data_IF_165038208504
#
_entry.id   IF_165038208504
#
_cell.length_a   1.000
_cell.length_b   1.000
_cell.length_c   1.000
_cell.angle_alpha   90.00
_cell.angle_beta   90.00
_cell.angle_gamma   90.00
#
_symmetry.space_group_name_H-M   'P 1'
#
loop_
_entity.id
_entity.type
_entity.pdbx_description
1 polymer ?
#
# COMPACT_ATOMS: atom_id res chain seq x y z
N UNK A 1 10.08 -4.52 1.10
CA UNK A 1 8.63 -3.55 0.77
C UNK A 1 8.90 -2.77 -0.59
N UNK A 2 9.86 -2.68 -1.20
CA UNK A 2 10.18 -1.56 -1.96
C UNK A 2 8.83 -2.12 -3.51
N UNK A 3 8.58 -3.50 -3.58
CA UNK A 3 7.96 -3.90 -5.02
C UNK A 3 6.44 -3.36 -4.98
N UNK A 4 6.25 -3.17 -3.36
CA UNK A 4 4.95 -2.93 -2.60
C UNK A 4 4.37 -1.87 -3.01
N UNK A 5 5.21 -0.41 -3.42
CA UNK A 5 4.62 0.91 -3.65
C UNK A 5 4.25 0.60 -4.81
N UNK A 6 4.83 0.45 -5.84
CA UNK A 6 4.20 0.14 -7.51
C UNK A 6 2.81 0.21 -7.31
N UNK A 7 2.14 -0.75 -6.22
CA UNK A 7 1.02 -1.28 -6.52
C UNK A 7 -0.19 -0.60 -5.33
N UNK A 8 0.30 0.15 -4.86
CA UNK A 8 -0.29 1.40 -3.63
C UNK A 8 -0.74 2.42 -4.86
N UNK A 9 -2.54 2.52 -4.71
CA UNK A 9 -3.25 3.51 -5.29
C UNK A 9 -3.07 4.69 -5.00
N UNK A 10 -2.95 4.99 -3.65
CA UNK A 10 -2.40 6.26 -2.59
C UNK A 10 -1.36 6.72 -3.01
N UNK A 11 -0.14 6.21 -3.45
CA UNK A 11 1.16 6.59 -3.68
C UNK A 11 1.17 7.19 -5.60
N UNK A 12 0.27 6.41 -5.91
CA UNK A 12 0.28 6.12 -7.40
C UNK A 12 -0.37 8.08 -7.64
N UNK A 13 -1.75 7.80 -6.97
CA UNK A 13 -2.31 9.95 -7.46
C UNK A 13 -1.42 10.20 -6.70
N UNK A 14 -0.77 10.56 -6.13
CA UNK A 14 0.47 11.50 -5.44
C UNK A 14 1.09 11.60 -6.74
N UNK A 15 1.60 10.69 -7.58
CA UNK A 15 2.32 10.72 -8.75
C UNK A 15 1.58 11.08 -9.97
N UNK A 16 0.49 11.16 -9.99
CA UNK A 16 -0.68 11.63 -11.00
C UNK A 16 -0.80 12.80 -10.50
N UNK A 17 -0.97 13.76 -9.78
CA UNK A 17 -1.21 14.99 -8.82
C UNK A 17 0.00 15.98 -9.42
N UNK A 18 1.24 15.35 -10.12
CA UNK A 18 1.85 16.32 -10.22
C UNK A 18 2.10 16.81 -10.96
N UNK A 19 2.82 18.39 -11.18
CA UNK A 19 1.90 19.20 -11.99
C UNK A 19 2.93 19.34 -13.34
N UNK A 20 4.24 19.29 -12.57
CA UNK A 20 5.38 19.66 -13.89
C UNK A 20 6.37 18.29 -13.71
N UNK A 21 6.97 17.77 -14.88
CA UNK A 21 8.07 16.61 -14.55
C UNK A 21 9.72 16.93 -14.28
N UNK A 22 9.84 18.18 -14.45
CA UNK A 22 10.85 18.95 -13.52
C UNK A 22 11.04 18.62 -11.86
N UNK A 23 9.76 18.61 -11.43
CA UNK A 23 9.01 18.81 -9.55
C UNK A 23 9.40 16.96 -9.69
N UNK A 24 9.48 16.37 -10.28
CA UNK A 24 9.99 14.74 -9.56
C UNK A 24 11.49 14.81 -9.29
N UNK A 25 11.98 15.45 -9.42
CA UNK A 25 13.65 15.30 -9.21
C UNK A 25 13.79 15.75 -7.67
N UNK A 26 13.18 17.07 -7.36
CA UNK A 26 13.16 18.35 -6.01
C UNK A 26 12.37 16.78 -5.44
N UNK A 27 11.23 16.52 -5.79
CA UNK A 27 10.32 15.70 -4.47
C UNK A 27 10.78 14.62 -4.36
N UNK A 28 11.16 13.64 -5.04
CA UNK A 28 11.90 12.16 -4.90
C UNK A 28 12.99 12.42 -3.95
N UNK A 29 14.35 13.89 -3.97
CA UNK A 29 15.35 13.64 -3.01
C UNK A 29 14.46 14.21 -1.90
N UNK A 30 13.25 15.04 -1.46
CA UNK A 30 12.63 15.48 -0.68
C UNK A 30 12.18 14.50 0.26
N UNK A 31 11.45 13.31 -0.54
CA UNK A 31 10.43 12.48 0.25
C UNK A 31 11.64 11.15 0.72
N UNK A 32 13.04 11.18 -0.08
CA UNK A 32 14.19 9.80 -0.02
C UNK A 32 14.61 10.68 1.35
N UNK A 33 14.99 12.17 1.60
CA UNK A 33 15.71 12.28 2.75
C UNK A 33 15.24 12.67 3.68
N UNK A 34 13.77 12.52 3.78
CA UNK A 34 12.82 12.61 5.77
C UNK A 34 13.03 11.55 5.60
N UNK A 35 12.79 10.36 4.62
CA UNK A 35 12.10 9.26 5.02
C UNK A 35 13.71 8.14 5.16
N UNK A 36 14.49 8.21 4.74
CA UNK A 36 16.43 8.20 5.29
C UNK A 36 15.69 8.27 6.77
N UNK A 37 15.75 9.30 7.16
CA UNK A 37 16.25 10.62 8.92
C UNK A 37 14.98 9.71 9.76
N UNK A 38 13.88 9.27 9.15
CA UNK A 38 12.60 9.17 9.69
C UNK A 38 13.17 7.24 10.11
N UNK A 39 13.48 6.64 9.26
CA UNK A 39 13.73 5.26 9.54
C UNK A 39 15.17 5.24 10.41
N UNK A 40 15.84 5.79 9.92
CA UNK A 40 16.99 6.05 10.62
C UNK A 40 16.94 6.42 12.28
N UNK A 41 16.14 7.18 12.52
CA UNK A 41 15.36 7.56 14.15
C UNK A 41 14.97 6.17 14.75
N UNK A 42 13.74 6.02 14.21
CA UNK A 42 13.42 4.54 13.93
C UNK A 42 14.29 3.19 14.97
N UNK A 43 15.16 2.82 13.85
CA UNK A 43 16.11 2.23 14.24
C UNK A 43 16.97 2.28 15.50
N UNK A 44 17.29 3.97 15.42
CA UNK A 44 18.00 3.67 16.62
C UNK A 44 17.24 4.04 17.94
N UNK A 45 15.54 4.47 18.01
CA UNK A 45 14.81 4.25 18.75
C UNK A 45 14.85 2.75 19.24
N UNK A 46 14.85 1.76 18.14
CA UNK A 46 14.75 0.26 18.80
C UNK A 46 15.54 -0.27 19.05
N UNK A 47 17.26 0.34 18.97
CA UNK A 47 18.28 -0.37 19.45
C UNK A 47 18.82 -0.19 20.88
N UNK A 48 18.76 1.36 20.89
CA UNK A 48 18.76 2.09 22.33
C UNK A 48 17.65 1.44 23.51
N UNK A 49 16.65 1.25 23.04
CA UNK A 49 15.33 0.72 23.64
C UNK A 49 15.57 -0.37 23.55
N UNK A 50 15.89 -1.64 23.13
CA UNK A 50 16.46 -3.12 23.42
C UNK A 50 17.72 -3.07 24.66
N UNK A 51 18.15 -2.10 24.80
CA UNK A 51 19.27 -2.25 25.72
C UNK A 51 19.20 -1.59 27.19
N UNK A 52 18.40 -0.60 27.09
CA UNK A 52 17.68 -0.20 28.13
C UNK A 52 16.34 -0.86 29.06
N UNK A 53 15.48 -1.44 28.22
CA UNK A 53 14.32 -1.69 28.73
C UNK A 53 14.34 -3.22 27.55
N UNK A 54 15.17 -4.34 28.46
CA UNK A 54 15.33 -5.21 27.01
C UNK A 54 13.69 -6.18 27.95
N UNK A 55 13.12 -6.04 28.47
CA UNK A 55 11.95 -6.73 28.56
C UNK A 55 10.65 -6.75 28.08
N UNK A 56 10.79 -5.11 27.73
CA UNK A 56 10.00 -4.43 26.51
C UNK A 56 9.97 -4.97 25.01
N UNK A 57 10.97 -6.00 25.04
CA UNK A 57 11.47 -7.12 23.71
C UNK A 57 11.07 -8.58 23.38
N UNK A 58 10.44 -8.52 24.93
CA UNK A 58 10.22 -10.40 25.11
C UNK A 58 8.72 -10.94 24.23
N UNK A 59 7.66 -10.11 23.44
CA UNK A 59 6.81 -10.20 22.79
C UNK A 59 7.19 -8.96 21.55
N UNK A 60 6.49 -8.88 19.86
CA UNK A 60 7.14 -8.37 19.17
C UNK A 60 5.43 -7.02 19.58
N UNK A 61 4.65 -7.53 19.85
CA UNK A 61 3.49 -6.64 20.47
C UNK A 61 3.94 -5.88 21.54
N UNK A 62 4.52 -6.00 22.68
CA UNK A 62 5.12 -4.98 23.71
C UNK A 62 6.25 -4.60 22.81
N UNK A 63 7.53 -5.08 21.84
CA UNK A 63 7.95 -4.17 21.14
C UNK A 63 7.74 -3.20 20.04
N UNK A 64 6.44 -3.11 20.04
CA UNK A 64 6.11 -1.89 19.19
C UNK A 64 5.44 -0.43 20.02
N UNK A 65 5.23 -0.57 21.50
CA UNK A 65 5.52 0.29 22.68
C UNK A 65 6.42 1.06 22.58
N UNK A 66 8.19 0.63 22.28
CA UNK A 66 8.82 1.06 22.58
C UNK A 66 9.31 2.46 23.14
N UNK A 67 8.71 3.28 21.87
CA UNK A 67 8.37 4.53 21.51
C UNK A 67 7.97 4.98 23.00
N UNK A 68 6.92 4.84 23.05
CA UNK A 68 5.70 5.37 24.08
C UNK A 68 6.63 5.00 25.38
N UNK A 69 7.31 3.65 25.46
CA UNK A 69 8.17 3.49 26.95
C UNK A 69 9.15 4.55 27.32
N UNK A 70 10.08 4.74 26.29
CA UNK A 70 11.14 5.53 26.26
C UNK A 70 10.60 7.18 26.03
N UNK A 71 9.45 7.54 25.64
CA UNK A 71 9.40 9.21 25.93
C UNK A 71 8.59 8.94 27.19
N UNK A 72 7.95 8.74 27.77
CA UNK A 72 7.60 8.46 29.38
C UNK A 72 8.53 8.18 30.13
N UNK A 73 9.52 7.36 29.70
CA UNK A 73 10.59 7.07 31.29
C UNK A 73 11.43 8.50 30.40
N UNK A 74 12.06 8.82 30.20
CA UNK A 74 12.48 10.30 29.76
C UNK A 74 12.34 11.74 29.48
N UNK A 75 11.09 11.73 29.60
CA UNK A 75 10.76 13.18 29.00
C UNK A 75 9.73 13.13 30.98
N UNK A 76 9.43 14.61 30.81
CA UNK A 76 8.69 14.84 32.20
C UNK A 76 7.16 15.17 31.51
N UNK A 77 6.09 14.75 32.24
CA UNK A 77 4.78 14.14 31.72
C UNK A 77 3.81 15.33 30.28
N UNK A 78 4.39 16.21 30.72
CA UNK A 78 3.64 17.29 29.40
C UNK A 78 4.36 16.98 28.39
N UNK A 79 6.01 16.88 27.99
CA UNK A 79 6.68 17.00 27.10
C UNK A 79 6.41 15.29 26.77
N UNK A 80 6.34 14.42 27.13
CA UNK A 80 5.68 13.42 26.48
C UNK A 80 4.22 13.16 25.78
N UNK A 81 3.42 13.98 26.63
CA UNK A 81 1.91 13.93 26.13
C UNK A 81 2.51 14.69 25.07
N UNK A 82 3.42 15.39 24.58
CA UNK A 82 3.56 16.29 23.46
C UNK A 82 3.98 15.57 22.52
N UNK A 83 4.82 14.25 22.76
CA UNK A 83 5.31 13.87 21.69
C UNK A 83 4.45 12.46 21.43
N UNK A 84 3.56 12.23 22.53
CA UNK A 84 2.75 11.10 21.80
C UNK A 84 2.11 11.31 20.76
N UNK A 85 1.21 12.95 21.29
CA UNK A 85 0.19 13.62 20.50
C UNK A 85 0.45 13.50 19.14
N UNK A 86 1.78 13.92 18.76
CA UNK A 86 2.68 14.10 17.21
C UNK A 86 2.88 12.80 16.68
N UNK A 87 2.07 11.53 17.61
CA UNK A 87 2.33 10.12 16.58
C UNK A 87 0.99 9.85 16.66
N UNK A 88 -0.03 10.06 17.46
CA UNK A 88 -1.91 9.93 17.27
C UNK A 88 -2.17 10.84 16.07
N UNK A 89 -1.81 12.08 15.81
CA UNK A 89 -1.83 13.16 14.80
C UNK A 89 -1.04 12.50 13.43
N UNK A 90 0.08 11.91 13.34
CA UNK A 90 0.58 11.51 12.41
C UNK A 90 -0.39 10.29 11.88
N UNK A 91 -0.88 9.07 12.93
CA UNK A 91 -1.49 8.40 12.47
C UNK A 91 -3.10 8.32 11.96
N UNK A 92 -3.74 9.52 12.93
CA UNK A 92 -5.12 9.92 12.39
C UNK A 92 -5.00 10.56 11.14
N UNK A 93 -3.82 11.26 10.50
CA UNK A 93 -3.96 12.15 9.22
C UNK A 93 -3.78 10.83 8.20
N UNK A 94 -3.30 9.76 8.47
CA UNK A 94 -3.25 8.56 7.61
C UNK A 94 -3.67 7.78 7.43
N UNK A 95 -4.69 7.49 8.68
CA UNK A 95 -6.17 6.90 8.82
C UNK A 95 -7.32 7.25 8.23
N UNK A 96 -7.68 8.64 8.06
CA UNK A 96 -8.23 9.66 7.75
C UNK A 96 -8.52 9.07 5.50
N UNK A 97 -6.86 9.47 5.12
CA UNK A 97 -6.91 9.56 4.03
C UNK A 97 -7.18 8.17 3.57
N UNK A 98 -6.84 7.18 4.23
CA UNK A 98 -7.14 6.37 4.06
C UNK A 98 -8.78 5.66 3.67
N UNK A 99 -9.51 6.02 4.94
CA UNK A 99 -10.85 6.08 4.83
C UNK A 99 -11.46 6.54 3.98
N UNK A 100 -11.27 7.72 3.50
CA UNK A 100 -12.01 8.49 2.61
C UNK A 100 -11.75 8.19 1.58
N UNK A 101 -10.64 7.25 0.67
CA UNK A 101 -9.93 6.68 -0.51
C UNK A 101 -10.59 5.98 -0.11
N UNK A 102 -11.39 4.63 0.57
CA UNK A 102 -11.75 3.37 0.46
C UNK A 102 -13.39 3.55 0.46
N UNK A 103 -13.83 4.72 1.04
CA UNK A 103 -15.34 5.04 0.97
C UNK A 103 -15.73 5.65 -0.16
N UNK A 104 -14.96 6.32 -0.84
CA UNK A 104 -15.14 6.97 -2.21
C UNK A 104 -14.77 6.19 -3.52
N UNK A 105 -13.74 5.14 -3.46
CA UNK A 105 -13.95 4.05 -4.06
C UNK A 105 -15.30 3.02 -4.24
N UNK A 106 -16.00 2.68 -2.95
CA UNK A 106 -17.29 2.37 -2.58
C UNK A 106 -18.25 3.18 -3.17
N UNK A 107 -18.56 4.25 -3.01
CA UNK A 107 -19.49 4.50 -3.60
C UNK A 107 -19.44 4.86 -4.88
N UNK A 108 -18.14 5.38 -5.81
CA UNK A 108 -18.17 6.01 -7.28
C UNK A 108 -17.80 4.68 -7.93
N UNK A 109 -16.73 3.54 -7.76
CA UNK A 109 -16.58 2.15 -8.34
C UNK A 109 -17.73 0.96 -8.70
N UNK A 110 -18.07 0.83 -6.67
CA UNK A 110 -18.90 0.10 -6.84
C UNK A 110 -20.59 -0.01 -6.78
N UNK A 111 -20.98 1.48 -6.19
CA UNK A 111 -22.38 2.06 -6.27
C UNK A 111 -22.80 2.95 -7.25
N UNK A 112 -22.03 4.04 -7.41
CA UNK A 112 -22.52 4.57 -8.82
C UNK A 112 -21.99 3.35 -10.20
N UNK A 113 -20.75 3.28 -10.24
CA UNK A 113 -20.35 2.40 -11.41
C UNK A 113 -20.93 0.90 -11.60
N UNK A 114 -21.62 0.06 -10.86
CA UNK A 114 -22.61 -1.03 -10.93
C UNK A 114 -23.65 -1.22 -10.34
N UNK A 115 -24.09 -0.70 -8.97
CA UNK A 115 -25.57 -1.06 -8.30
C UNK A 115 -26.47 0.39 -8.81
N UNK A 116 -26.36 1.29 -8.86
CA UNK A 116 -26.88 2.51 -9.43
C UNK A 116 -26.24 3.50 -10.14
N UNK A 117 -26.42 3.13 -11.71
CA UNK A 117 -26.13 3.95 -12.81
C UNK A 117 -26.18 5.43 -12.83
N UNK A 118 -27.87 5.45 -12.57
CA UNK A 118 -28.30 6.80 -12.34
C UNK A 118 -28.00 7.45 -11.32
N UNK A 119 -27.14 7.59 -10.04
CA UNK A 119 -27.40 8.11 -8.70
C UNK A 119 -26.75 9.52 -8.69
N UNK A 120 -27.53 10.37 -8.43
CA UNK A 120 -27.29 11.56 -8.38
C UNK A 120 -25.95 11.75 -7.32
N UNK A 121 -25.37 12.85 -7.90
CA UNK A 121 -24.10 13.37 -7.06
C UNK A 121 -24.33 13.22 -5.37
N UNK A 122 -25.31 13.66 -4.54
CA UNK A 122 -25.96 14.04 -3.46
C UNK A 122 -26.30 12.73 -3.16
N UNK A 123 -26.73 11.39 -3.79
CA UNK A 123 -26.62 10.30 -3.29
C UNK A 123 -25.55 9.30 -3.48
N UNK A 124 -24.48 10.02 -4.10
CA UNK A 124 -22.83 9.01 -4.30
C UNK A 124 -22.30 10.19 -2.67
N UNK A 125 -22.49 11.54 -2.30
CA UNK A 125 -22.16 11.90 -1.36
C UNK A 125 -22.56 11.12 -0.15
N UNK A 126 -24.34 10.65 0.05
CA UNK A 126 -24.88 9.93 1.38
C UNK A 126 -24.08 9.03 1.72
N UNK A 127 -24.17 7.94 0.19
CA UNK A 127 -23.52 6.63 0.37
C UNK A 127 -22.24 6.38 0.90
N UNK A 128 -20.97 7.51 0.10
CA UNK A 128 -19.77 7.32 0.64
C UNK A 128 -19.34 7.81 2.37
N UNK A 129 -20.37 8.65 2.89
CA UNK A 129 -20.66 8.75 4.74
C UNK A 129 -20.76 7.50 4.75
N UNK A 130 -21.77 6.97 4.44
CA UNK A 130 -22.30 5.86 5.21
C UNK A 130 -21.52 4.72 4.96
N UNK A 131 -20.65 4.62 3.71
CA UNK A 131 -19.85 3.64 3.80
C UNK A 131 -17.98 4.03 4.38
N UNK A 132 -18.08 5.14 4.76
CA UNK A 132 -16.76 5.60 5.89
C UNK A 132 -17.43 5.10 6.90
N UNK A 133 -18.35 5.13 7.66
CA UNK A 133 -18.87 4.95 8.84
C UNK A 133 -19.08 3.34 9.16
N UNK A 134 -18.97 2.60 8.15
CA UNK A 134 -19.09 0.90 7.58
C UNK A 134 -17.52 0.73 7.91
N UNK A 135 -16.68 1.16 7.13
CA UNK A 135 -15.31 0.67 6.95
C UNK A 135 -15.04 1.38 8.70
N UNK A 136 -14.97 2.34 9.47
CA UNK A 136 -14.18 2.58 10.21
C UNK A 136 -14.90 1.47 11.57
N UNK A 137 -16.21 1.06 11.62
CA UNK A 137 -16.88 0.44 12.44
C UNK A 137 -15.82 -0.87 12.90
N UNK A 138 -15.60 -1.51 10.74
CA UNK A 138 -15.03 -2.79 10.88
C UNK A 138 -13.38 -2.56 11.08
N UNK A 139 -12.95 -1.55 10.97
CA UNK A 139 -11.35 -0.85 11.00
C UNK A 139 -11.36 -1.00 12.86
N UNK A 140 -12.42 -0.61 13.54
CA UNK A 140 -11.63 -0.81 14.66
C UNK A 140 -12.63 -2.02 15.43
N UNK A 141 -13.51 -2.57 14.83
CA UNK A 141 -13.55 -4.04 15.43
C UNK A 141 -12.29 -4.91 14.96
N UNK A 142 -11.24 -4.94 13.90
CA UNK A 142 -10.20 -5.57 13.78
C UNK A 142 -8.42 -4.86 14.89
N UNK A 143 -9.11 -3.69 14.89
CA UNK A 143 -7.51 -2.89 16.02
C UNK A 143 -8.18 -3.56 17.02
N UNK A 144 -9.21 -4.12 17.66
CA UNK A 144 -9.66 -4.33 19.38
C UNK A 144 -9.20 -6.01 19.24
N UNK A 145 -7.71 -6.27 18.47
CA UNK A 145 -6.96 -8.08 18.50
C UNK A 145 -6.22 -7.43 19.22
N UNK A 146 -5.90 -7.24 19.96
CA UNK A 146 -4.61 -7.41 21.18
C UNK A 146 -3.06 -7.82 20.23
N UNK A 147 -3.54 -9.21 20.02
CA UNK A 147 -2.38 -9.95 19.36
C UNK A 147 -2.06 -10.04 18.20
N UNK A 148 -2.37 -8.87 17.09
CA UNK A 148 -2.20 -8.69 16.16
C UNK A 148 -1.15 -7.94 16.05
N UNK A 149 0.05 -8.01 15.80
CA UNK A 149 1.09 -7.14 15.25
C UNK A 149 0.97 -5.91 14.43
N UNK A 150 1.22 -4.98 14.52
CA UNK A 150 1.20 -3.90 13.77
C UNK A 150 1.56 -4.11 12.35
N UNK A 151 2.97 -4.25 12.45
CA UNK A 151 3.86 -4.24 11.15
C UNK A 151 3.79 -6.10 10.20
N UNK A 152 3.04 -6.77 11.31
CA UNK A 152 2.25 -7.84 10.48
C UNK A 152 1.26 -7.75 9.50
N UNK A 153 0.33 -6.92 10.21
CA UNK A 153 -0.85 -6.75 9.58
C UNK A 153 -0.52 -5.80 8.06
N UNK A 154 0.17 -4.91 8.28
CA UNK A 154 0.43 -4.13 7.29
C UNK A 154 1.25 -4.51 6.28
N UNK A 155 2.51 -5.20 6.77
CA UNK A 155 3.26 -6.33 5.77
C UNK A 155 2.02 -6.78 4.52
N UNK A 156 1.18 -7.76 5.22
CA UNK A 156 0.38 -8.16 4.79
C UNK A 156 -0.40 -7.95 3.70
N UNK A 157 -1.29 -6.25 4.36
CA UNK A 157 -1.64 -5.29 3.27
C UNK A 157 -1.24 -5.19 2.15
N UNK A 158 0.24 -4.89 2.39
CA UNK A 158 1.53 -4.22 1.36
C UNK A 158 1.75 -5.46 0.59
N UNK A 159 1.59 -6.85 0.33
CA UNK A 159 1.68 -7.60 -0.11
C UNK A 159 0.83 -8.20 -0.97
N UNK A 160 -0.53 -7.80 -0.50
CA UNK A 160 -1.67 -8.23 -0.95
C UNK A 160 -1.71 -6.85 -2.31
N UNK A 161 -1.28 -5.70 -1.84
CA UNK A 161 -1.78 -4.11 -2.85
C UNK A 161 -0.49 -4.40 -4.31
N UNK A 162 0.58 -5.22 -3.84
CA UNK A 162 1.55 -4.45 -4.00
C UNK A 162 2.02 -5.92 -5.30
N UNK A 163 1.54 -7.05 -5.32
CA UNK A 163 1.32 -8.64 -5.94
C UNK A 163 0.20 -8.40 -7.04
N UNK A 164 -0.70 -7.42 -6.28
CA UNK A 164 -2.06 -7.47 -7.21
C UNK A 164 -1.89 -6.53 -8.31
N UNK A 165 -1.52 -5.26 -8.13
CA UNK A 165 -1.36 -4.42 -9.06
C UNK A 165 0.16 -3.69 -9.21
N UNK A 166 0.62 -4.14 -8.76
CA UNK A 166 1.97 -3.80 -9.01
C UNK A 166 2.93 -4.26 -10.57
N UNK A 167 2.59 -5.66 -10.64
CA UNK A 167 3.13 -5.72 -11.71
C UNK A 167 2.26 -4.76 -13.04
N UNK A 168 0.97 -5.26 -13.03
CA UNK A 168 0.49 -4.58 -13.98
C UNK A 168 0.63 -3.29 -14.07
N UNK A 169 0.54 -2.43 -12.99
CA UNK A 169 1.29 -1.16 -13.04
C UNK A 169 3.07 -1.22 -14.16
N UNK A 170 3.44 -2.16 -13.65
CA UNK A 170 5.07 -2.43 -14.21
C UNK A 170 5.08 -2.32 -15.84
N UNK A 171 4.35 -3.26 -15.85
CA UNK A 171 4.03 -4.12 -17.29
C UNK A 171 3.38 -2.90 -18.21
N UNK A 172 2.12 -2.15 -17.56
CA UNK A 172 1.51 -0.91 -18.88
C UNK A 172 2.77 0.14 -19.21
N UNK A 173 3.93 0.49 -18.37
CA UNK A 173 4.49 1.35 -18.56
C UNK A 173 5.83 1.17 -19.46
N UNK A 174 6.30 -0.16 -19.13
CA UNK A 174 7.31 -0.62 -19.79
C UNK A 174 7.05 -1.70 -20.60
N UNK A 175 5.87 -2.35 -21.06
CA UNK A 175 6.07 -3.28 -22.28
C UNK A 175 4.16 -3.41 -22.79
N UNK A 176 5.12 -2.86 -23.89
CA UNK A 176 4.12 -2.39 -25.41
C UNK A 176 2.63 -3.80 -25.38
N UNK A 177 2.82 -5.13 -24.98
CA UNK A 177 1.83 -5.94 -25.32
C UNK A 177 1.16 -5.90 -24.96
N UNK A 178 0.79 -5.46 -23.04
CA UNK A 178 0.07 -5.76 -22.40
C UNK A 178 -1.02 -5.64 -22.56
N UNK A 179 -2.19 -6.45 -22.56
CA UNK A 179 -3.75 -6.96 -22.90
C UNK A 179 -4.69 -6.82 -21.63
N UNK A 180 -5.88 -6.37 -21.79
CA UNK A 180 -6.71 -6.63 -20.38
C UNK A 180 -6.78 -7.94 -20.15
N UNK A 181 -6.74 -8.54 -21.17
CA UNK A 181 -7.14 -10.26 -20.43
C UNK A 181 -5.81 -10.11 -19.37
N UNK A 182 -4.37 -9.98 -20.14
CA UNK A 182 -3.26 -10.19 -19.52
C UNK A 182 -3.29 -9.26 -17.90
N UNK A 183 -3.73 -7.91 -17.89
CA UNK A 183 -3.88 -7.56 -16.72
C UNK A 183 -4.56 -8.18 -15.72
N UNK A 184 -5.75 -8.28 -15.88
CA UNK A 184 -7.49 -9.04 -15.13
C UNK A 184 -6.44 -10.37 -14.95
N UNK A 185 -5.91 -10.93 -15.69
CA UNK A 185 -4.61 -12.32 -15.77
C UNK A 185 -3.79 -12.17 -14.03
N UNK A 186 -3.26 -11.47 -14.38
CA UNK A 186 -1.86 -11.11 -13.33
C UNK A 186 -2.82 -10.00 -12.12
N UNK A 187 -3.38 -9.59 -12.08
CA UNK A 187 -4.52 -9.18 -10.66
C UNK A 187 -4.89 -9.93 -9.62
N UNK A 188 -5.75 -10.94 -10.37
CA UNK A 188 -6.03 -11.85 -9.77
C UNK A 188 -5.21 -13.28 -9.56
N UNK A 189 -4.11 -13.43 -9.91
CA UNK A 189 -3.19 -14.69 -10.06
C UNK A 189 -2.22 -13.70 -8.47
N UNK A 190 -1.77 -12.33 -8.81
CA UNK A 190 -1.82 -11.81 -7.60
C UNK A 190 -2.21 -11.75 -6.48
N UNK A 191 -3.32 -11.48 -6.70
CA UNK A 191 -4.12 -11.25 -5.18
C UNK A 191 -4.58 -12.72 -4.20
N UNK A 192 -4.89 -13.64 -5.16
CA UNK A 192 -5.07 -14.74 -4.81
C UNK A 192 -3.42 -15.39 -4.51
N UNK A 193 -2.65 -15.59 -5.15
CA UNK A 193 -1.20 -15.77 -4.57
C UNK A 193 -0.97 -15.34 -3.31
N UNK A 194 -1.44 -14.40 -3.20
CA UNK A 194 -0.66 -13.86 -1.27
C UNK A 194 -1.27 -14.26 -0.37
N UNK A 195 -2.83 -14.74 -0.77
CA UNK A 195 -3.47 -15.90 0.32
C UNK A 195 -3.60 -16.85 0.95
N UNK A 196 -2.98 -17.60 -1.05
CA UNK A 196 -2.73 -19.07 -0.97
C UNK A 196 -1.07 -18.88 0.17
N UNK A 197 -0.49 -18.21 -0.60
CA UNK A 197 0.94 -18.28 -0.22
C UNK A 197 1.18 -18.60 1.15
N UNK A 198 0.24 -17.35 2.24
CA UNK A 198 0.55 -16.90 3.53
C UNK A 198 -0.48 -18.09 4.12
N UNK A 199 -1.57 -18.92 3.96
CA UNK A 199 -2.13 -19.46 4.48
C UNK A 199 -1.72 -21.36 4.46
N UNK A 200 -1.05 -21.44 2.85
CA UNK A 200 -1.22 -23.33 2.46
C UNK A 200 0.33 -23.11 2.35
N UNK A 201 0.99 -22.11 1.86
CA UNK A 201 3.12 -22.57 1.27
C UNK A 201 3.49 -22.21 2.08
N UNK A 202 3.70 -20.92 2.93
CA UNK A 202 4.33 -20.63 3.82
C UNK A 202 4.45 -21.51 5.09
N UNK A 203 2.77 -21.94 5.71
CA UNK A 203 2.67 -23.01 6.79
C UNK A 203 4.06 -24.07 6.41
N UNK A 204 4.09 -24.70 5.38
CA UNK A 204 4.84 -25.98 5.07
C UNK A 204 6.57 -25.80 5.65
N UNK A 205 6.77 -24.79 5.54
CA UNK A 205 7.61 -24.24 6.24
C UNK A 205 9.44 -24.32 5.11
N UNK A 206 10.69 -24.41 5.66
CA UNK A 206 11.63 -24.63 4.98
C UNK A 206 12.02 -23.60 3.56
N UNK A 207 12.63 -23.85 2.49
CA UNK A 207 12.41 -22.85 1.87
C UNK A 207 11.78 -21.81 1.15
N UNK A 208 10.21 -22.38 1.72
CA UNK A 208 9.18 -21.42 1.59
C UNK A 208 8.39 -20.72 2.26
N UNK A 209 9.20 -20.45 3.11
CA UNK A 209 8.47 -19.57 4.40
C UNK A 209 9.18 -18.32 4.07
N UNK A 210 9.19 -17.70 2.95
CA UNK A 210 9.52 -16.49 2.49
C UNK A 210 8.27 -15.46 2.39
N UNK A 211 8.71 -14.04 2.56
CA UNK A 211 7.78 -12.99 2.33
C UNK A 211 6.48 -13.20 1.39
N UNK A 212 5.26 -13.38 1.37
CA UNK A 212 4.44 -13.66 0.48
C UNK A 212 4.24 -13.21 -0.37
N UNK A 213 4.83 -11.41 -0.33
CA UNK A 213 4.58 -10.67 -2.02
C UNK A 213 5.50 -11.03 -2.59
N UNK A 214 6.70 -11.25 -2.49
CA UNK A 214 7.99 -11.64 -3.26
C UNK A 214 7.60 -12.91 -4.65
N UNK A 215 7.51 -14.34 -3.82
CA UNK A 215 6.53 -15.32 -4.94
C UNK A 215 5.14 -14.37 -5.74
N UNK A 216 4.48 -14.32 -4.88
CA UNK A 216 3.28 -13.76 -5.41
C UNK A 216 3.24 -12.37 -7.10
N UNK A 217 4.36 -11.92 -6.86
CA UNK A 217 4.55 -10.66 -7.24
C UNK A 217 5.05 -11.52 -9.11
N UNK A 218 5.85 -12.29 -9.16
CA UNK A 218 6.59 -12.94 -10.01
C UNK A 218 5.74 -13.92 -10.74
N UNK A 219 4.96 -14.81 -9.79
CA UNK A 219 3.54 -15.42 -10.59
C UNK A 219 2.20 -14.38 -11.37
N UNK A 220 2.17 -13.09 -10.87
CA UNK A 220 1.26 -12.44 -11.20
C UNK A 220 2.10 -11.69 -13.03
N UNK A 221 3.48 -11.63 -12.51
CA UNK A 221 4.21 -11.17 -14.09
C UNK A 221 4.35 -11.95 -14.60
N UNK A 222 4.23 -13.47 -14.74
CA UNK A 222 4.45 -14.42 -15.18
C UNK A 222 2.81 -14.89 -16.06
N UNK A 223 1.89 -14.69 -15.13
CA UNK A 223 0.30 -14.87 -15.57
C UNK A 223 -0.07 -13.36 -16.69
N UNK A 224 0.56 -12.15 -16.22
CA UNK A 224 0.52 -10.77 -17.89
C UNK A 224 1.44 -11.35 -18.85
N UNK A 225 2.44 -11.96 -18.78
CA UNK A 225 3.15 -12.36 -19.87
C UNK A 225 2.19 -13.00 -20.79
N UNK A 226 2.21 -14.42 -19.78
CA UNK A 226 1.38 -15.50 -21.24
C UNK A 226 0.00 -15.26 -21.52
N UNK A 227 -0.97 -14.39 -20.35
CA UNK A 227 -2.30 -14.53 -21.00
C UNK A 227 -2.13 -13.41 -21.99
N UNK A 228 -1.19 -12.31 -21.74
CA UNK A 228 -0.55 -11.34 -23.00
C UNK A 228 -0.61 -12.02 -23.96
N UNK A 229 0.39 -12.70 -24.38
CA UNK A 229 0.83 -12.94 -25.30
C UNK A 229 0.15 -14.39 -26.39
N UNK A 230 -0.65 -15.12 -25.34
CA UNK A 230 -2.12 -15.72 -25.45
C UNK A 230 -3.54 -14.90 -26.30
N UNK A 231 -3.59 -14.01 -25.93
CA UNK A 231 -4.95 -12.97 -26.28
C UNK A 231 -4.48 -11.80 -27.23
N UNK A 232 -5.97 -11.23 -27.95
CA UNK A 232 -5.58 -10.58 -28.95
C UNK A 232 -4.16 -9.45 -28.82
N UNK A 233 -3.94 -8.60 -29.68
CA UNK A 233 -2.66 -7.45 -30.25
C UNK A 233 -3.36 -6.32 -29.16
N UNK A 234 -3.19 -5.50 -28.39
CA UNK A 234 -3.56 -4.40 -27.98
C UNK A 234 -4.05 -3.09 -29.67
N UNK A 235 -5.17 -2.61 -29.35
CA UNK A 235 -5.40 -2.09 -30.06
C UNK A 235 -4.24 -0.85 -31.01
N UNK A 236 -4.04 -0.18 -32.51
CA UNK A 236 -2.99 0.60 -32.76
C UNK A 236 -3.06 1.65 -32.21
N UNK A 237 -4.66 2.52 -31.54
CA UNK A 237 -4.41 3.49 -30.79
C UNK A 237 -3.52 3.21 -29.55
N UNK A 238 -3.87 2.33 -28.87
CA UNK A 238 -3.00 2.03 -27.53
C UNK A 238 -1.50 2.08 -27.60
N UNK A 239 -1.18 1.21 -28.75
CA UNK A 239 -0.12 1.16 -29.74
C UNK A 239 0.60 2.42 -29.82
N UNK A 240 0.52 3.50 -30.34
CA UNK A 240 0.38 4.55 -30.72
C UNK A 240 0.88 5.68 -29.58
N UNK A 241 -0.75 5.51 -28.58
CA UNK A 241 -0.29 6.18 -27.12
C UNK A 241 0.69 5.77 -26.54
N UNK A 242 1.07 5.02 -26.29
CA UNK A 242 2.24 4.27 -25.82
C UNK A 242 3.62 4.40 -26.39
N UNK A 243 3.81 4.58 -27.35
CA UNK A 243 4.88 5.14 -28.47
C UNK A 243 5.45 6.72 -27.36
N UNK A 244 3.71 7.12 -28.47
CA UNK A 244 3.78 8.96 -27.73
C UNK A 244 4.33 9.46 -26.55
N UNK A 245 3.69 8.81 -25.72
CA UNK A 245 4.19 8.75 -23.95
C UNK A 245 5.65 8.54 -23.73
N UNK A 246 6.38 7.52 -23.88
CA UNK A 246 7.64 6.98 -24.62
C UNK A 246 8.26 8.04 -25.10
N UNK A 247 8.50 8.84 -25.98
CA UNK A 247 8.53 9.64 -26.67
C UNK A 247 8.89 10.76 -26.26
N UNK A 248 7.91 11.21 -25.10
CA UNK A 248 8.05 12.47 -24.84
C UNK A 248 8.31 12.45 -23.11
N UNK A 249 8.66 11.23 -22.56
CA UNK A 249 9.36 10.75 -21.41
C UNK A 249 11.05 11.25 -21.79
N UNK A 250 11.55 10.43 -22.89
CA UNK A 250 12.81 10.96 -23.52
C UNK A 250 13.61 11.98 -23.74
N UNK A 251 12.75 13.11 -24.37
CA UNK A 251 12.91 14.33 -24.65
C UNK A 251 13.32 15.36 -23.35
N UNK A 252 13.02 14.85 -22.18
CA UNK A 252 13.72 15.79 -20.80
C UNK A 252 14.60 15.09 -20.59
#
# INVERSE_FOLDING_TARGET
WGFGYFGMPQVLLKFMAIRETSELTLSRRIATFWCAISLGASIAIGIIGRVIFPDAFLTQSAAENIFILMSTSFFVPIVAGIVMSGILAATISSADSYLIISASAFSKNIYHGLMKREATDREVLVMTRIALIIISIFAMIVALDENSVIFTVVSFAWAGFGATFGPVILFSLFWKRVTRSGAIAGMLTGGIMVFAWKLLVRPLGGILNIYELLPAFVLSCVAIIIVSLLTEEPSKEILEEFELAKNTSMGL
#
